data_IF_383199705894
#
_entry.id   IF_383199705894
#
_cell.length_a   1.000
_cell.length_b   1.000
_cell.length_c   1.000
_cell.angle_alpha   90.00
_cell.angle_beta   90.00
_cell.angle_gamma   90.00
#
_symmetry.space_group_name_H-M   'P 1'
#
loop_
_entity.id
_entity.type
_entity.pdbx_description
1 polymer ?
#
# COMPACT_ATOMS: atom_id res chain seq x y z
N UNK A 1 -5.17 4.54 12.66
CA UNK A 1 -4.93 3.72 11.75
C UNK A 1 -5.36 2.82 11.18
N UNK A 2 -5.43 2.07 9.98
CA UNK A 2 -6.27 0.76 8.91
C UNK A 2 -5.86 0.66 8.49
N UNK A 3 -5.66 -0.74 8.37
CA UNK A 3 -5.08 -1.62 7.34
C UNK A 3 -6.30 -2.03 6.07
N UNK A 4 -6.37 -1.70 5.26
CA UNK A 4 -7.18 -2.18 4.11
C UNK A 4 -6.65 -2.87 2.93
N UNK A 5 -7.42 -3.44 2.14
CA UNK A 5 -6.83 -4.32 0.86
C UNK A 5 -7.81 -4.12 -0.18
N UNK A 6 -7.25 -4.15 -1.34
CA UNK A 6 -8.03 -4.54 -2.65
C UNK A 6 -9.45 -5.51 -2.48
N UNK A 7 -10.26 -5.46 -3.21
CA UNK A 7 -11.04 -6.46 -3.02
C UNK A 7 -11.42 -7.93 -3.95
N UNK A 8 -10.07 -7.50 -4.71
CA UNK A 8 -9.70 -8.77 -5.36
C UNK A 8 -8.45 -8.75 -5.79
N UNK A 9 -7.55 -10.00 -6.36
CA UNK A 9 -6.32 -10.15 -6.73
C UNK A 9 -5.94 -9.22 -7.81
N UNK A 10 -5.19 -8.24 -8.10
CA UNK A 10 -4.65 -7.36 -9.30
C UNK A 10 -3.94 -7.96 -10.34
N UNK A 11 -4.56 -8.24 -11.26
CA UNK A 11 -3.43 -8.93 -12.53
C UNK A 11 -1.92 -7.77 -12.87
N UNK A 12 -1.01 -8.69 -13.23
CA UNK A 12 0.39 -8.56 -13.25
C UNK A 12 0.10 -7.15 -14.54
N UNK A 13 0.86 -6.41 -14.45
CA UNK A 13 0.79 -4.75 -15.03
C UNK A 13 -0.61 -4.06 -15.12
N UNK A 14 -1.60 -4.49 -14.13
CA UNK A 14 -3.14 -3.93 -13.92
C UNK A 14 -2.53 -2.96 -12.70
N UNK A 15 -3.10 -1.46 -13.60
CA UNK A 15 -3.27 0.31 -12.91
C UNK A 15 -4.17 0.11 -11.74
N UNK A 16 -3.71 0.48 -10.35
CA UNK A 16 -4.69 0.97 -9.53
C UNK A 16 -4.21 2.32 -8.67
N UNK A 17 -5.17 3.31 -9.34
CA UNK A 17 -5.12 4.47 -8.74
C UNK A 17 -6.03 4.72 -7.97
N UNK A 18 -5.61 5.50 -6.69
CA UNK A 18 -5.81 5.61 -5.55
C UNK A 18 -5.15 7.04 -5.53
N UNK A 19 -6.44 8.25 -4.96
CA UNK A 19 -6.64 9.84 -4.72
C UNK A 19 -6.40 9.93 -3.34
N UNK A 20 -5.51 10.72 -2.80
CA UNK A 20 -5.26 10.84 -1.53
C UNK A 20 -6.19 12.25 -1.38
N UNK A 21 -7.11 11.85 -0.83
CA UNK A 21 -8.59 12.68 -0.33
C UNK A 21 -8.56 13.84 0.80
N UNK A 22 -7.74 13.53 1.66
CA UNK A 22 -7.32 14.08 3.10
C UNK A 22 -6.25 13.91 3.98
N UNK A 23 -5.85 14.71 4.46
CA UNK A 23 -4.73 14.40 5.67
C UNK A 23 -5.57 15.02 6.95
N UNK A 24 -5.11 13.99 8.35
CA UNK A 24 -5.56 14.66 9.55
C UNK A 24 -4.52 15.20 10.40
N UNK A 25 -5.04 16.24 10.82
CA UNK A 25 -3.73 17.21 11.25
C UNK A 25 -4.35 17.49 12.73
N UNK A 26 -3.34 17.67 13.72
CA UNK A 26 -3.31 17.54 15.20
C UNK A 26 -3.35 18.91 15.08
N UNK A 27 -4.03 19.85 16.21
CA UNK A 27 -4.34 21.36 16.58
C UNK A 27 -3.35 21.98 16.48
N UNK A 28 -2.11 21.26 16.15
CA UNK A 28 -1.03 22.39 16.35
C UNK A 28 -0.18 22.36 14.51
N UNK A 29 -0.98 21.94 13.51
CA UNK A 29 -0.97 21.68 12.56
C UNK A 29 0.13 20.39 11.52
N UNK A 30 0.39 19.44 12.96
CA UNK A 30 1.45 18.19 12.68
C UNK A 30 0.30 17.16 12.62
N UNK A 31 0.90 16.72 11.10
CA UNK A 31 0.10 15.36 10.95
C UNK A 31 1.09 14.53 11.51
N UNK A 32 1.20 13.13 12.46
CA UNK A 32 1.77 11.89 12.32
C UNK A 32 1.22 10.78 11.37
N UNK A 33 1.91 9.93 10.83
CA UNK A 33 1.40 9.14 9.59
C UNK A 33 2.39 9.20 8.44
N UNK A 34 2.86 8.22 8.00
CA UNK A 34 3.61 7.68 6.75
C UNK A 34 2.39 6.87 6.24
N UNK A 35 2.14 7.47 4.61
CA UNK A 35 1.07 6.39 4.02
C UNK A 35 2.13 4.71 4.11
N UNK A 36 1.50 3.75 4.12
CA UNK A 36 1.95 2.71 4.11
C UNK A 36 1.33 2.12 2.50
N UNK A 37 2.14 1.47 2.16
CA UNK A 37 1.56 0.87 0.03
C UNK A 37 2.79 -0.65 0.34
N UNK A 38 1.43 -1.77 -0.34
CA UNK A 38 2.28 -3.12 -0.12
C UNK A 38 1.31 -3.91 -0.64
N UNK A 39 2.03 -5.03 -1.24
CA UNK A 39 1.21 -6.07 -1.39
C UNK A 39 1.20 -7.31 -0.48
N UNK A 40 0.07 -8.64 -0.90
CA UNK A 40 -0.06 -9.66 -0.33
C UNK A 40 -0.61 -10.66 -1.07
N UNK A 41 -0.18 -11.63 -0.83
CA UNK A 41 -0.31 -12.94 -1.45
C UNK A 41 -1.72 -14.00 -0.77
N UNK A 42 -1.72 -13.39 0.85
CA UNK A 42 -2.79 -13.67 1.64
C UNK A 42 -3.91 -13.32 1.55
N UNK A 43 -4.92 -13.90 1.06
CA UNK A 43 -6.70 -13.59 1.18
C UNK A 43 -7.04 -12.90 1.57
N UNK A 44 -7.29 -11.89 1.46
CA UNK A 44 -7.59 -10.42 2.79
C UNK A 44 -9.36 -11.08 2.81
N UNK A 45 -10.08 -11.90 2.54
CA UNK A 45 -11.24 -12.64 3.14
C UNK A 45 -11.39 -13.80 4.07
N UNK A 46 -10.25 -14.54 3.86
CA UNK A 46 -9.58 -15.58 4.82
C UNK A 46 -9.38 -14.69 6.24
N UNK A 47 -9.13 -12.77 6.25
CA UNK A 47 -8.83 -12.81 7.21
C UNK A 47 -9.75 -12.03 8.76
N UNK A 48 -9.80 -12.22 9.37
CA UNK A 48 -10.93 -11.65 10.71
C UNK A 48 -10.58 -10.41 10.92
N UNK A 49 -11.19 -9.40 11.00
CA UNK A 49 -10.86 -8.01 11.13
C UNK A 49 -10.20 -7.53 12.36
N UNK A 50 -10.38 -8.47 13.67
CA UNK A 50 -9.97 -8.58 14.79
C UNK A 50 -8.94 -8.90 14.95
N UNK A 51 -8.49 -9.74 13.87
CA UNK A 51 -7.04 -10.81 14.28
C UNK A 51 -6.15 -9.71 13.34
N UNK A 52 -6.40 -8.59 12.70
CA UNK A 52 -5.39 -7.34 12.06
C UNK A 52 -4.71 -6.79 13.44
N UNK A 53 -3.40 -6.87 12.93
CA UNK A 53 -2.63 -5.70 13.41
C UNK A 53 -2.99 -4.53 13.51
N UNK A 54 -2.60 -3.15 14.65
CA UNK A 54 -2.91 -2.31 15.03
C UNK A 54 -2.13 -1.54 13.25
N UNK A 55 -0.66 -2.08 12.87
CA UNK A 55 -0.23 -1.03 11.74
C UNK A 55 0.38 -2.49 11.16
N UNK A 56 0.65 -1.84 9.66
CA UNK A 56 0.92 -3.66 8.72
C UNK A 56 3.02 -3.31 9.15
N UNK A 57 3.46 -2.34 9.30
CA UNK A 57 4.96 -2.52 9.59
C UNK A 57 5.13 -2.37 10.94
N UNK A 58 5.45 -3.77 12.05
CA UNK A 58 6.34 -4.33 10.91
C UNK A 58 5.17 -5.63 11.18
N UNK A 59 4.22 -5.69 11.82
CA UNK A 59 3.31 -6.87 12.11
C UNK A 59 3.15 -7.70 10.91
N UNK A 60 2.48 -7.49 10.13
CA UNK A 60 2.37 -7.89 8.88
C UNK A 60 3.26 -8.03 7.89
N UNK A 61 4.16 -7.24 7.77
CA UNK A 61 5.87 -7.37 7.22
C UNK A 61 6.35 -8.42 7.71
N UNK A 62 6.47 -8.89 8.84
CA UNK A 62 7.18 -10.20 9.90
C UNK A 62 6.62 -11.16 9.48
N UNK A 63 4.85 -11.55 8.72
CA UNK A 63 4.82 -12.80 8.07
C UNK A 63 4.96 -13.27 6.71
N UNK A 64 5.24 -14.42 6.48
CA UNK A 64 5.22 -14.56 5.03
C UNK A 64 4.19 -13.92 4.44
N UNK A 65 4.05 -13.68 2.93
CA UNK A 65 3.05 -12.88 1.91
C UNK A 65 2.72 -12.08 1.79
N UNK A 66 3.80 -11.27 2.88
CA UNK A 66 3.23 -9.14 2.92
C UNK A 66 4.57 -8.61 3.08
N UNK A 67 4.29 -8.01 2.09
CA UNK A 67 5.70 -6.87 1.51
C UNK A 67 4.77 -5.59 1.78
N UNK A 68 5.15 -4.54 2.28
CA UNK A 68 4.95 -3.12 2.25
C UNK A 68 5.94 -2.40 2.58
N UNK A 69 5.99 -0.99 2.64
CA UNK A 69 6.72 0.19 2.07
C UNK A 69 6.26 1.23 3.35
N UNK A 70 6.96 2.22 3.56
CA UNK A 70 6.12 3.33 4.02
C UNK A 70 6.64 4.28 3.27
N UNK A 71 5.70 5.27 2.06
CA UNK A 71 5.74 6.40 1.38
C UNK A 71 5.88 7.75 2.73
N UNK A 72 6.74 8.23 2.65
CA UNK A 72 6.57 9.79 3.34
C UNK A 72 5.93 10.50 3.00
N UNK A 73 4.84 11.45 3.98
CA UNK A 73 4.46 12.33 3.50
C UNK A 73 4.70 13.63 3.06
N UNK A 74 5.99 14.11 2.81
CA UNK A 74 6.35 15.06 2.03
C UNK A 74 6.67 14.92 0.66
N UNK A 75 6.03 13.59 -0.06
CA UNK A 75 6.24 13.18 -1.53
C UNK A 75 4.61 12.72 -1.94
N UNK A 76 3.52 13.13 -1.28
CA UNK A 76 2.21 13.24 -1.62
C UNK A 76 1.51 14.10 -0.84
N UNK A 77 1.01 14.80 -1.15
CA UNK A 77 -0.31 15.61 -0.77
C UNK A 77 -1.92 15.77 -1.03
N UNK A 78 -2.82 15.85 -0.49
CA UNK A 78 -4.04 15.91 -0.71
C UNK A 78 -4.51 16.22 -2.02
N UNK A 79 -5.21 15.41 -2.74
CA UNK A 79 -5.27 16.00 -4.25
C UNK A 79 -4.36 15.15 -5.33
N UNK A 80 -3.26 14.31 -4.57
CA UNK A 80 -2.37 13.98 -5.65
C UNK A 80 -2.95 12.46 -5.62
N UNK A 81 -2.88 12.02 -7.14
CA UNK A 81 -3.43 10.74 -7.70
C UNK A 81 -1.99 9.72 -7.39
N UNK A 82 -1.80 8.56 -6.79
CA UNK A 82 -1.20 7.43 -6.50
C UNK A 82 -1.40 6.34 -7.36
N UNK A 83 -0.55 5.90 -8.51
CA UNK A 83 -0.97 4.91 -9.21
C UNK A 83 0.26 3.86 -9.13
N UNK A 84 -0.41 2.37 -8.38
CA UNK A 84 0.52 1.44 -8.16
C UNK A 84 0.07 0.28 -9.36
N UNK A 85 1.42 -0.65 -9.82
CA UNK A 85 0.74 -1.99 -10.32
C UNK A 85 2.41 -2.96 -9.93
N UNK A 86 1.98 -4.14 -10.41
CA UNK A 86 2.81 -4.85 -10.16
C UNK A 86 3.82 -5.77 -11.08
N UNK A 87 4.91 -5.41 -11.89
CA UNK A 87 5.11 -5.81 -13.10
C UNK A 87 5.29 -7.04 -13.63
N UNK A 88 5.39 -7.06 -14.84
CA UNK A 88 5.69 -8.84 -15.03
C UNK A 88 7.21 -9.32 -14.99
N UNK A 89 8.00 -8.91 -14.35
CA UNK A 89 9.25 -9.12 -13.67
C UNK A 89 9.37 -9.21 -11.93
N UNK A 90 8.09 -9.02 -11.38
CA UNK A 90 7.89 -8.80 -9.66
C UNK A 90 8.15 -7.54 -9.09
N UNK A 91 8.42 -6.77 -9.59
CA UNK A 91 8.43 -5.27 -9.29
C UNK A 91 7.29 -4.67 -8.55
N UNK A 92 7.10 -4.23 -8.02
CA UNK A 92 6.10 -2.99 -7.22
C UNK A 92 6.01 -1.81 -7.83
N UNK A 93 5.38 -1.29 -8.66
CA UNK A 93 6.06 0.39 -9.07
C UNK A 93 4.82 1.31 -8.92
N UNK A 94 5.30 2.16 -8.59
CA UNK A 94 4.64 3.15 -8.16
C UNK A 94 4.71 4.83 -8.70
N UNK A 95 3.52 5.29 -9.07
CA UNK A 95 3.73 7.10 -9.60
C UNK A 95 3.06 7.49 -8.86
N UNK A 96 3.03 9.49 -9.27
CA UNK A 96 2.22 10.23 -8.30
C UNK A 96 2.12 11.30 -9.52
N UNK A 97 0.85 11.68 -9.72
CA UNK A 97 0.40 12.65 -10.90
C UNK A 97 1.13 12.04 -12.23
N UNK A 98 1.36 11.15 -12.84
CA UNK A 98 1.54 9.99 -13.39
C UNK A 98 3.35 10.44 -13.99
N UNK A 99 3.87 10.95 -12.79
CA UNK A 99 4.97 11.21 -12.69
C UNK A 99 5.95 9.74 -12.19
N UNK A 100 6.23 9.04 -12.56
CA UNK A 100 6.93 7.43 -12.71
C UNK A 100 7.92 7.90 -10.94
N UNK A 101 8.12 7.39 -10.33
CA UNK A 101 8.72 6.88 -8.78
C UNK A 101 9.63 5.95 -8.73
N UNK A 102 9.69 4.79 -9.84
CA UNK A 102 10.19 3.56 -9.91
C UNK A 102 9.51 2.39 -9.18
N UNK A 103 10.70 1.58 -8.62
CA UNK A 103 9.99 0.60 -7.91
C UNK A 103 10.32 0.98 -6.43
N UNK A 104 9.20 0.37 -6.06
CA UNK A 104 8.98 0.74 -4.17
C UNK A 104 9.40 -0.86 -3.78
N UNK A 105 9.15 -2.10 -4.52
CA UNK A 105 9.35 -3.49 -3.97
C UNK A 105 9.85 -3.97 -4.90
N UNK A 106 10.91 -4.74 -4.57
CA UNK A 106 11.36 -5.84 -5.60
C UNK A 106 11.24 -7.15 -5.32
N UNK A 107 11.32 -7.98 -6.46
CA UNK A 107 11.49 -9.75 -5.78
C UNK A 107 10.35 -10.33 -5.75
N UNK A 108 8.76 -9.86 -5.87
CA UNK A 108 7.45 -10.41 -5.68
C UNK A 108 7.04 -11.66 -6.53
N UNK A 109 6.66 -12.07 -6.21
CA UNK A 109 6.06 -13.57 -6.98
C UNK A 109 4.85 -12.98 -8.01
N UNK A 110 4.97 -13.31 -8.85
CA UNK A 110 4.13 -13.28 -10.02
C UNK A 110 2.91 -14.18 -10.91
N UNK A 111 3.61 -15.46 -9.89
CA UNK A 111 2.51 -17.02 -10.07
C UNK A 111 1.63 -17.33 -9.35
N UNK A 112 1.43 -16.06 -8.28
CA UNK A 112 0.62 -15.94 -7.00
C UNK A 112 -0.61 -15.13 -7.38
N UNK A 113 -1.79 -15.32 -6.63
CA UNK A 113 -2.82 -13.93 -6.45
C UNK A 113 -2.17 -12.63 -5.58
N UNK A 114 -2.71 -11.92 -6.23
CA UNK A 114 -1.73 -10.31 -4.91
C UNK A 114 -2.54 -9.57 -5.22
N UNK A 115 -2.96 -9.11 -3.62
CA UNK A 115 -3.59 -7.63 -2.98
C UNK A 115 -3.12 -6.57 -3.22
N UNK A 116 -3.35 -5.72 -3.27
CA UNK A 116 -3.11 -4.64 -2.79
C UNK A 116 -2.65 -4.20 -1.84
N UNK A 117 -2.43 -3.80 -0.44
CA UNK A 117 -2.42 -3.36 0.76
C UNK A 117 -2.29 -2.65 1.28
N UNK A 118 -2.82 -1.22 1.83
CA UNK A 118 -2.37 0.03 2.28
C UNK A 118 -2.37 -0.13 3.61
N UNK A 119 -2.00 1.11 4.33
CA UNK A 119 -2.10 1.26 5.79
C UNK A 119 -1.87 2.50 6.02
N UNK A 120 -3.28 3.29 6.61
CA UNK A 120 -3.36 4.55 7.03
C UNK A 120 -3.31 4.71 8.35
N UNK A 121 -2.22 4.58 8.69
CA UNK A 121 -1.12 4.93 10.17
C UNK A 121 -1.49 6.50 10.24
N UNK A 122 -2.09 6.92 11.12
CA UNK A 122 -2.86 8.66 11.61
C UNK A 122 -3.42 8.62 13.16
#
# INVERSE_FOLDING_TARGET
SGIVFSDRPVVVDEKVSIELTEYWYDRKGSSKGDLVLGVTTVDPFTLESANLPPNAIPHLTNREGYWAMRIRRQRIVPGDVMTVFVSSVGNLMYSVNDKDKGVLIPDLPTDQPLWVMMDMDG
#
